data_IF_929718519587
#
_entry.id   IF_929718519587
#
_cell.length_a   1.000
_cell.length_b   1.000
_cell.length_c   1.000
_cell.angle_alpha   90.00
_cell.angle_beta   90.00
_cell.angle_gamma   90.00
#
_symmetry.space_group_name_H-M   'P 1'
#
loop_
_entity.id
_entity.type
_entity.pdbx_description
1 polymer ?
#
# COMPACT_ATOMS: atom_id res chain seq x y z
N UNK A 1 7.18 23.83 -5.07
CA UNK A 1 8.37 22.74 -5.80
C UNK A 1 7.68 22.37 -6.75
N UNK A 2 8.45 22.10 -8.34
CA UNK A 2 7.79 21.53 -9.36
C UNK A 2 7.14 20.03 -9.27
N UNK A 3 5.83 19.37 -9.07
CA UNK A 3 5.04 18.56 -9.42
C UNK A 3 6.02 17.81 -10.99
N UNK A 4 7.17 17.88 -10.90
CA UNK A 4 7.32 16.99 -12.48
C UNK A 4 7.73 15.86 -11.79
N UNK A 5 6.72 15.09 -12.63
CA UNK A 5 7.08 13.44 -12.87
C UNK A 5 8.08 13.09 -12.68
N UNK A 6 8.93 12.41 -11.58
CA UNK A 6 10.07 12.07 -12.17
C UNK A 6 9.77 10.45 -11.50
N UNK A 7 10.93 9.40 -12.44
CA UNK A 7 10.66 8.07 -12.06
C UNK A 7 11.01 7.48 -10.88
N UNK A 8 11.41 8.45 -9.57
CA UNK A 8 10.94 7.80 -8.56
C UNK A 8 9.97 8.15 -7.74
N UNK A 9 8.68 9.18 -8.76
CA UNK A 9 7.07 9.32 -7.93
C UNK A 9 6.51 8.14 -9.07
N UNK A 10 6.94 7.45 -9.76
CA UNK A 10 6.25 6.58 -10.84
C UNK A 10 6.76 5.00 -10.16
N UNK A 11 7.53 4.74 -9.64
CA UNK A 11 7.69 3.57 -8.69
C UNK A 11 6.90 3.68 -7.14
N UNK A 12 6.97 5.07 -6.63
CA UNK A 12 6.26 5.26 -5.45
C UNK A 12 4.72 4.73 -6.12
N UNK A 13 4.20 5.03 -6.65
CA UNK A 13 3.06 5.07 -7.62
C UNK A 13 2.38 3.88 -7.37
N UNK A 14 3.12 2.83 -8.68
CA UNK A 14 3.03 1.70 -8.66
C UNK A 14 3.29 0.94 -7.59
N UNK A 15 4.17 0.98 -6.56
CA UNK A 15 4.17 0.36 -5.51
C UNK A 15 3.04 0.79 -4.20
N UNK A 16 2.31 1.89 -4.42
CA UNK A 16 1.18 2.39 -3.37
C UNK A 16 -0.45 1.11 -3.98
N UNK A 17 -0.13 1.75 -5.46
CA UNK A 17 -0.99 0.73 -6.28
C UNK A 17 -1.01 -0.81 -5.67
N UNK A 18 0.05 -1.53 -5.63
CA UNK A 18 0.05 -2.89 -5.85
C UNK A 18 0.04 -3.02 -3.82
N UNK A 19 0.79 -1.84 -3.14
CA UNK A 19 0.32 -2.49 -1.68
C UNK A 19 -1.44 -2.27 -1.60
N UNK A 20 -2.27 -1.26 -2.45
CA UNK A 20 -3.76 -1.20 -2.18
C UNK A 20 -4.45 -2.34 -2.56
N UNK A 21 -3.58 -3.15 -3.97
CA UNK A 21 -4.45 -4.12 -4.21
C UNK A 21 -4.63 -5.00 -3.30
N UNK A 22 -3.58 -5.17 -2.56
CA UNK A 22 -3.23 -6.51 -1.58
C UNK A 22 -4.00 -6.14 -0.44
N UNK A 23 -3.86 -4.86 0.14
CA UNK A 23 -4.97 -4.51 1.40
C UNK A 23 -6.33 -4.79 1.17
N UNK A 24 -6.60 -4.86 -0.13
CA UNK A 24 -8.35 -4.98 -0.94
C UNK A 24 -8.35 -6.47 -0.43
N UNK A 25 -7.41 -7.37 -1.48
CA UNK A 25 -7.68 -8.51 -1.18
C UNK A 25 -7.34 -9.03 0.54
N UNK A 26 -6.91 -8.92 1.11
CA UNK A 26 -6.92 -8.72 2.68
C UNK A 26 -8.02 -8.78 3.25
N UNK A 27 -8.49 -7.72 2.56
CA UNK A 27 -9.90 -6.97 3.22
C UNK A 27 -11.07 -7.61 3.61
N UNK A 28 -11.09 -8.29 2.20
CA UNK A 28 -12.09 -9.18 1.61
C UNK A 28 -12.89 -10.32 1.19
N UNK A 29 -11.08 -10.93 1.27
CA UNK A 29 -11.07 -12.80 1.25
C UNK A 29 -10.17 -13.22 2.49
N UNK A 30 -10.79 -14.44 3.43
CA UNK A 30 -10.11 -14.46 3.99
C UNK A 30 -10.42 -13.88 5.67
N UNK A 31 -10.08 -14.21 6.72
CA UNK A 31 -10.12 -14.19 7.95
C UNK A 31 -9.89 -12.74 8.88
N UNK A 32 -8.88 -11.96 8.47
CA UNK A 32 -8.76 -10.95 9.05
C UNK A 32 -9.03 -9.59 8.19
N UNK A 33 -9.80 -9.15 8.13
CA UNK A 33 -10.35 -7.73 7.72
C UNK A 33 -9.73 -6.73 7.76
N UNK A 34 -9.10 -6.69 9.53
CA UNK A 34 -8.55 -5.47 9.97
C UNK A 34 -7.38 -5.08 9.40
N UNK A 35 -6.83 -6.46 9.19
CA UNK A 35 -4.79 -6.07 8.46
C UNK A 35 -4.93 -5.89 7.43
N UNK A 36 -6.07 -6.20 6.74
CA UNK A 36 -6.19 -5.80 4.93
C UNK A 36 -6.46 -4.28 5.35
N UNK A 37 -7.15 -3.42 5.84
CA UNK A 37 -7.56 -2.42 6.39
C UNK A 37 -6.38 -1.73 6.65
N UNK A 38 -5.02 -1.92 7.75
CA UNK A 38 -4.39 -1.63 8.03
C UNK A 38 -3.47 -1.49 6.69
N UNK A 39 -3.23 -2.53 5.95
CA UNK A 39 -2.51 -2.66 4.89
C UNK A 39 -2.85 -1.32 3.78
N UNK A 40 -4.07 -0.90 3.17
CA UNK A 40 -4.84 0.21 2.69
C UNK A 40 -4.24 0.93 3.18
N UNK A 41 -4.72 1.33 4.65
CA UNK A 41 -4.22 2.56 5.10
C UNK A 41 -2.45 3.20 4.97
N UNK A 42 -2.13 2.39 5.22
CA UNK A 42 -0.21 2.06 5.06
C UNK A 42 0.29 2.46 3.30
N UNK A 43 -0.69 1.69 2.35
CA UNK A 43 -0.32 2.16 0.94
C UNK A 43 -0.48 3.65 0.42
N UNK A 44 -1.43 4.41 1.62
CA UNK A 44 -1.63 5.75 1.55
C UNK A 44 0.14 6.81 0.88
N UNK A 45 0.44 6.29 2.15
CA UNK A 45 2.15 6.70 2.27
C UNK A 45 2.80 7.14 1.08
N UNK A 46 2.16 5.98 0.07
CA UNK A 46 2.88 6.08 -1.33
C UNK A 46 2.55 7.31 -2.52
N UNK A 47 1.39 7.48 -2.01
CA UNK A 47 0.61 8.56 -3.31
C UNK A 47 1.28 9.83 -2.91
N UNK A 48 1.28 10.30 -4.20
CA UNK A 48 1.67 11.96 -4.18
C UNK A 48 0.86 13.24 -3.49
N UNK A 49 -0.64 12.93 -3.49
CA UNK A 49 -1.14 13.60 -2.35
C UNK A 49 -1.51 13.80 -0.97
N UNK A 50 -0.97 12.80 -0.64
CA UNK A 50 -0.52 12.16 0.79
C UNK A 50 0.62 13.83 1.48
N UNK A 51 1.90 13.49 0.50
CA UNK A 51 2.71 14.48 0.92
C UNK A 51 2.07 16.10 0.78
N UNK A 52 1.65 16.70 0.04
CA UNK A 52 0.77 18.13 0.02
C UNK A 52 -0.05 17.81 1.31
N UNK A 53 -0.81 16.97 1.78
CA UNK A 53 -1.58 16.85 2.97
C UNK A 53 -0.81 17.11 3.84
N UNK A 54 -0.17 16.07 4.31
CA UNK A 54 0.61 16.08 5.76
C UNK A 54 1.59 17.56 5.67
N UNK A 55 2.21 17.85 4.27
CA UNK A 55 2.70 19.15 4.59
C UNK A 55 2.11 20.51 4.64
N UNK A 56 0.84 20.56 4.90
CA UNK A 56 -0.53 21.19 4.45
C UNK A 56 -0.96 21.19 6.07
N UNK A 57 -1.17 20.15 6.85
CA UNK A 57 -1.78 19.99 8.02
C UNK A 57 -0.88 20.03 9.41
N UNK A 58 0.10 19.31 8.96
CA UNK A 58 1.50 18.90 9.96
C UNK A 58 2.26 19.90 9.94
N UNK A 59 2.66 20.83 8.54
CA UNK A 59 3.81 21.87 8.48
C UNK A 59 5.00 20.79 8.25
N UNK A 60 5.36 19.16 8.66
CA UNK A 60 6.08 18.70 8.12
C UNK A 60 6.49 18.50 6.62
N UNK A 61 7.55 18.99 6.13
CA UNK A 61 8.06 18.74 4.80
C UNK A 61 8.98 17.62 4.95
N UNK A 62 8.58 16.63 5.01
CA UNK A 62 9.42 14.73 5.37
C UNK A 62 10.69 15.17 4.45
N UNK A 63 11.78 15.27 5.07
CA UNK A 63 13.36 15.05 4.60
C UNK A 63 13.64 14.22 4.64
N UNK A 64 13.69 12.96 3.30
CA UNK A 64 14.61 11.75 3.79
C UNK A 64 13.40 10.38 3.56
N UNK A 65 12.26 10.94 3.05
CA UNK A 65 11.67 10.10 3.14
C UNK A 65 11.54 8.20 1.84
N UNK A 66 12.74 8.90 1.42
CA UNK A 66 12.81 7.62 0.33
C UNK A 66 13.53 6.59 1.19
N UNK A 67 13.80 6.24 1.92
CA UNK A 67 14.66 5.20 2.87
C UNK A 67 12.77 4.84 4.32
N UNK A 68 12.38 5.33 4.51
CA UNK A 68 11.54 5.31 4.92
C UNK A 68 10.23 4.66 4.65
N UNK A 69 9.97 4.77 3.22
CA UNK A 69 8.91 4.43 2.13
C UNK A 69 10.47 2.79 1.60
N UNK A 70 11.06 2.84 1.22
CA UNK A 70 11.59 1.57 1.61
C UNK A 70 11.54 0.38 2.35
N UNK A 71 11.63 0.87 3.64
CA UNK A 71 11.23 0.12 5.20
C UNK A 71 9.89 -0.35 5.26
N UNK A 72 9.11 0.51 4.80
CA UNK A 72 7.72 0.30 5.01
C UNK A 72 7.34 -0.35 3.63
N UNK A 73 7.83 -0.49 2.85
CA UNK A 73 7.43 -0.96 1.53
C UNK A 73 7.86 -2.96 2.03
N UNK A 74 9.09 -2.66 2.25
CA UNK A 74 9.58 -4.21 2.95
C UNK A 74 8.66 -4.99 3.69
N UNK A 75 7.74 -3.80 4.79
CA UNK A 75 7.30 -4.17 5.69
C UNK A 75 5.70 -4.57 4.92
N UNK A 76 5.40 -3.81 4.52
CA UNK A 76 4.32 -4.32 3.51
C UNK A 76 4.14 -5.91 2.91
N UNK A 77 5.20 -6.26 1.95
CA UNK A 77 5.67 -7.56 1.20
C UNK A 77 5.66 -8.48 2.23
N UNK A 78 6.23 -8.17 3.34
CA UNK A 78 6.84 -9.53 4.27
C UNK A 78 6.09 -9.46 4.73
N UNK A 79 5.00 -9.01 5.35
CA UNK A 79 3.61 -8.72 6.49
C UNK A 79 2.33 -9.12 5.33
N UNK A 80 2.57 -8.92 4.40
CA UNK A 80 1.17 -9.45 3.52
C UNK A 80 1.56 -11.10 2.80
N UNK A 81 2.57 -11.62 2.57
CA UNK A 81 3.08 -12.73 2.19
C UNK A 81 3.18 -13.58 3.42
N UNK A 82 3.78 -13.11 4.74
CA UNK A 82 4.02 -13.83 5.71
C UNK A 82 2.70 -14.00 6.63
N UNK A 83 2.00 -12.67 7.21
CA UNK A 83 1.23 -12.82 8.00
C UNK A 83 0.03 -12.97 7.37
N UNK A 84 -0.05 -12.06 6.25
CA UNK A 84 -1.35 -11.87 5.42
C UNK A 84 -1.81 -13.11 4.43
N UNK A 85 -1.22 -14.11 4.87
CA UNK A 85 -1.56 -15.45 3.78
C UNK A 85 -2.18 -15.19 2.64
N UNK A 86 -1.48 -13.91 2.04
CA UNK A 86 -1.61 -13.50 0.66
C UNK A 86 -1.92 -14.89 -0.57
N UNK A 87 -0.92 -15.36 -0.91
CA UNK A 87 -1.58 -16.38 -1.33
C UNK A 87 -2.84 -17.43 -1.90
N UNK A 88 -3.25 -17.59 -0.69
CA UNK A 88 -4.67 -18.52 0.00
C UNK A 88 -5.90 -17.44 -0.35
N UNK A 89 -5.45 -16.28 0.21
CA UNK A 89 -6.80 -14.97 0.32
C UNK A 89 -7.06 -14.82 -1.68
N UNK A 90 -5.70 -14.87 -2.27
CA UNK A 90 -5.49 -14.64 -3.89
C UNK A 90 -6.91 -16.03 -4.35
N UNK A 91 -5.99 -17.35 -4.30
CA UNK A 91 -6.61 -18.70 -4.48
C UNK A 91 -8.72 -18.47 -4.32
N UNK A 92 -8.68 -17.73 -2.83
CA UNK A 92 -10.14 -17.72 -2.58
C UNK A 92 -11.02 -16.76 -3.33
N UNK A 93 -10.42 -15.48 -4.01
CA UNK A 93 -11.03 -14.41 -4.21
C UNK A 93 -11.16 -15.01 -5.73
N UNK A 94 -10.03 -15.90 -6.50
CA UNK A 94 -10.58 -16.59 -8.53
C UNK A 94 -11.39 -17.59 -7.52
N UNK A 95 -11.49 -18.39 -7.02
CA UNK A 95 -12.73 -19.43 -6.36
C UNK A 95 -14.54 -18.24 -6.43
N UNK A 96 -14.23 -17.41 -5.68
CA UNK A 96 -15.66 -16.64 -5.94
C UNK A 96 -15.91 -16.26 -7.21
N UNK A 97 -14.66 -15.48 -7.67
CA UNK A 97 -14.43 -14.73 -9.41
C UNK A 97 -15.03 -15.93 -10.00
N UNK A 98 -14.69 -17.07 -9.92
CA UNK A 98 -14.84 -18.11 -10.76
C UNK A 98 -16.75 -18.73 -10.78
N UNK A 99 -17.01 -18.76 -9.47
CA UNK A 99 -18.44 -18.68 -9.25
C UNK A 99 -19.55 -18.01 -9.75
N UNK A 100 -19.20 -16.65 -10.03
CA UNK A 100 -20.18 -15.76 -10.98
C UNK A 100 -20.28 -16.13 -12.21
#
# INVERSE_FOLDING_TARGET
MSDKLNGWNIVSWVFGVVAFAIGVVNTFWGNDSVFGIFLILLSFAYFLPVNVILKKIAGFSIPGMGILKIILGVFIIWAALGVGELFDKIDLMMMDLNAL
#
